data_IF_121028210471
#
_entry.id   IF_121028210471
#
_cell.length_a   1.000
_cell.length_b   1.000
_cell.length_c   1.000
_cell.angle_alpha   90.00
_cell.angle_beta   90.00
_cell.angle_gamma   90.00
#
_symmetry.space_group_name_H-M   'P 1'
#
loop_
_entity.id
_entity.type
_entity.pdbx_description
1 polymer ?
#
# COMPACT_ATOMS: atom_id res chain seq x y z
N UNK A 1 -3.66 -25.27 -18.25
CA UNK A 1 -3.03 -24.49 -17.21
C UNK A 1 -3.12 -22.53 -17.62
N UNK A 2 -4.64 -22.40 -17.35
CA UNK A 2 -4.83 -20.96 -17.61
C UNK A 2 -3.42 -19.70 -17.22
N UNK A 3 -2.59 -19.28 -17.77
CA UNK A 3 -2.10 -18.13 -17.58
C UNK A 3 -2.78 -17.08 -17.00
N UNK A 4 -2.17 -16.47 -15.61
CA UNK A 4 -2.76 -15.47 -14.49
C UNK A 4 -2.26 -14.53 -15.29
N UNK A 5 -3.59 -13.61 -15.65
CA UNK A 5 -3.28 -12.14 -16.32
C UNK A 5 -3.17 -11.10 -15.33
N UNK A 6 -2.52 -10.51 -15.29
CA UNK A 6 -1.83 -9.44 -13.98
C UNK A 6 -3.24 -8.36 -13.87
N UNK A 7 -3.51 -7.61 -13.22
CA UNK A 7 -4.75 -6.88 -12.87
C UNK A 7 -4.98 -5.34 -13.07
N UNK A 8 -3.21 -5.09 -12.97
CA UNK A 8 -3.10 -3.50 -12.86
C UNK A 8 -1.45 -3.37 -12.96
N UNK A 9 -1.58 -2.71 -13.10
CA UNK A 9 -0.10 -1.42 -13.53
C UNK A 9 -0.01 -0.18 -12.57
N UNK A 10 0.41 -0.25 -11.16
CA UNK A 10 0.93 0.73 -10.38
C UNK A 10 2.08 1.80 -10.51
N UNK A 11 2.20 2.80 -10.67
CA UNK A 11 3.68 3.75 -10.18
C UNK A 11 3.27 4.51 -9.29
N UNK A 12 4.25 3.60 -8.38
CA UNK A 12 4.81 4.25 -6.97
C UNK A 12 5.70 4.92 -7.45
N UNK A 13 5.71 6.65 -6.99
CA UNK A 13 6.69 6.98 -6.41
C UNK A 13 7.07 7.44 -5.02
N UNK A 14 8.40 6.73 -4.39
CA UNK A 14 8.49 7.31 -2.92
C UNK A 14 8.86 8.65 -2.78
N UNK A 15 8.36 9.63 -2.09
CA UNK A 15 8.58 10.94 -1.81
C UNK A 15 8.37 11.14 -0.34
N UNK A 16 9.77 11.82 0.03
CA UNK A 16 9.86 12.21 1.93
C UNK A 16 9.37 13.43 1.61
N UNK A 17 8.77 14.10 3.27
CA UNK A 17 8.81 15.00 2.94
C UNK A 17 9.68 15.66 3.84
N UNK A 18 10.09 16.78 3.52
CA UNK A 18 10.99 17.67 4.55
C UNK A 18 11.06 17.93 5.84
N UNK A 19 11.86 17.81 6.74
CA UNK A 19 12.33 18.14 8.26
C UNK A 19 12.09 20.06 8.30
N UNK A 20 10.53 19.92 9.02
CA UNK A 20 10.58 21.15 9.49
C UNK A 20 10.96 21.68 10.81
N UNK A 21 12.68 22.61 10.40
CA UNK A 21 12.83 22.86 12.00
C UNK A 21 11.98 23.88 12.96
N UNK A 22 11.94 23.83 13.65
CA UNK A 22 12.12 24.87 14.85
C UNK A 22 12.80 24.57 16.26
N UNK A 23 13.77 25.15 16.50
CA UNK A 23 14.33 25.43 17.07
C UNK A 23 13.80 25.63 18.87
N UNK A 24 14.41 24.61 20.02
CA UNK A 24 14.63 25.54 21.39
C UNK A 24 15.45 24.60 22.44
N UNK A 25 16.88 25.07 22.50
CA UNK A 25 17.71 24.90 23.27
C UNK A 25 17.52 25.05 24.74
N UNK A 26 17.99 23.81 25.12
CA UNK A 26 18.65 23.58 26.97
C UNK A 26 19.90 22.84 26.54
N UNK A 27 20.86 23.33 27.03
CA UNK A 27 22.45 23.08 27.64
C UNK A 27 22.52 21.80 28.86
N UNK A 28 22.94 20.30 28.49
CA UNK A 28 23.59 19.93 29.69
C UNK A 28 24.85 19.18 29.04
N UNK A 29 25.82 18.98 29.47
CA UNK A 29 27.03 18.65 29.24
C UNK A 29 27.17 17.51 29.94
N UNK A 30 27.93 15.97 29.10
CA UNK A 30 29.46 15.48 29.52
C UNK A 30 29.63 14.81 28.64
N UNK A 31 30.73 14.81 28.48
CA UNK A 31 31.83 13.61 28.07
C UNK A 31 31.59 12.56 26.90
N UNK A 32 32.74 12.74 25.95
CA UNK A 32 33.62 12.21 25.12
C UNK A 32 33.67 10.68 25.31
N UNK A 33 33.10 10.00 23.83
CA UNK A 33 33.89 9.12 23.25
C UNK A 33 34.72 9.38 21.75
N UNK A 34 35.76 9.19 21.56
CA UNK A 34 36.16 9.25 20.76
C UNK A 34 36.31 7.80 19.68
N UNK A 35 35.81 7.73 18.49
CA UNK A 35 36.15 6.67 17.92
C UNK A 35 35.97 7.17 15.85
N UNK A 36 37.60 7.55 15.79
CA UNK A 36 38.06 7.85 14.47
C UNK A 36 37.44 6.17 13.43
N UNK A 37 36.45 5.96 12.28
CA UNK A 37 36.53 5.13 11.65
C UNK A 37 36.14 5.71 10.45
N UNK A 38 37.49 5.99 9.36
CA UNK A 38 36.93 6.44 8.45
C UNK A 38 36.18 5.31 7.20
N UNK A 39 35.09 5.56 6.36
CA UNK A 39 34.96 5.28 5.17
C UNK A 39 33.61 6.00 4.96
N UNK A 40 33.58 7.32 4.91
CA UNK A 40 32.28 7.56 3.78
C UNK A 40 32.90 7.09 2.62
N UNK A 41 32.11 5.95 1.71
CA UNK A 41 30.90 6.19 0.88
C UNK A 41 30.04 5.18 0.88
N UNK A 42 29.18 5.20 1.98
CA UNK A 42 27.83 4.46 1.51
C UNK A 42 26.39 5.53 2.63
N UNK A 43 26.78 6.36 2.13
CA UNK A 43 25.70 7.30 3.23
C UNK A 43 24.24 7.26 2.73
N UNK A 44 23.98 7.06 1.70
CA UNK A 44 22.37 7.08 1.15
C UNK A 44 22.10 5.37 1.00
N UNK A 45 22.74 4.32 1.33
CA UNK A 45 22.84 2.86 1.41
C UNK A 45 22.22 3.12 2.89
N UNK A 46 23.41 3.29 3.51
CA UNK A 46 22.87 3.32 5.32
C UNK A 46 21.84 3.98 5.60
N UNK A 47 21.29 5.34 4.94
CA UNK A 47 20.32 5.84 5.31
C UNK A 47 19.07 4.96 5.27
N UNK A 48 19.10 4.45 3.69
CA UNK A 48 17.85 3.57 3.61
C UNK A 48 17.72 2.30 4.09
N UNK A 49 18.76 1.51 4.91
CA UNK A 49 18.71 1.31 6.00
C UNK A 49 18.34 1.32 7.40
N UNK A 50 18.11 2.64 7.36
CA UNK A 50 17.04 2.79 8.57
C UNK A 50 15.77 3.47 8.38
N UNK A 51 15.69 3.40 7.09
CA UNK A 51 14.05 3.84 6.97
C UNK A 51 12.85 2.78 7.56
N UNK A 52 12.29 3.26 9.07
CA UNK A 52 11.59 2.59 9.28
C UNK A 52 10.09 2.56 9.62
N UNK A 53 9.78 3.10 8.29
CA UNK A 53 8.60 3.85 7.75
C UNK A 53 7.90 4.10 6.53
N UNK A 54 7.03 3.66 5.84
CA UNK A 54 7.29 4.22 4.63
C UNK A 54 5.96 5.04 3.87
N UNK A 55 5.75 5.38 2.97
CA UNK A 55 3.93 6.34 2.71
C UNK A 55 3.74 5.68 1.32
N UNK A 56 2.70 5.28 1.53
CA UNK A 56 2.16 4.15 0.06
C UNK A 56 0.53 5.24 -0.62
N UNK A 57 0.65 5.67 -2.02
CA UNK A 57 -0.02 6.41 -2.28
C UNK A 57 -0.43 5.63 -3.65
N UNK A 58 -2.09 5.30 -3.63
CA UNK A 58 -2.67 5.24 -4.96
C UNK A 58 -3.49 6.05 -4.97
N UNK A 59 -3.15 6.32 -6.44
CA UNK A 59 -3.68 7.38 -7.55
C UNK A 59 -4.71 6.97 -7.88
N UNK A 60 -5.05 5.87 -8.91
CA UNK A 60 -5.70 5.13 -9.44
C UNK A 60 -5.56 3.63 -9.68
N UNK A 61 -6.89 3.21 -9.91
CA UNK A 61 -6.96 1.88 -10.21
C UNK A 61 -7.97 1.77 -11.57
N UNK A 62 -7.88 0.85 -13.11
CA UNK A 62 -7.93 0.84 -13.93
C UNK A 62 -8.92 -0.42 -13.85
N UNK A 63 -9.95 -0.62 -14.16
CA UNK A 63 -11.04 -1.61 -13.82
C UNK A 63 -10.85 -2.89 -15.44
N UNK A 64 -10.34 -3.57 -15.41
CA UNK A 64 -10.19 -4.41 -16.96
C UNK A 64 -11.42 -5.09 -17.18
N UNK A 65 -11.81 -5.34 -18.07
CA UNK A 65 -13.62 -6.52 -18.31
C UNK A 65 -13.90 -7.34 -17.60
N UNK A 66 -12.89 -8.56 -16.84
CA UNK A 66 -12.68 -9.10 -16.14
C UNK A 66 -13.24 -8.40 -14.48
N UNK A 67 -12.68 -7.23 -14.15
CA UNK A 67 -13.30 -6.29 -13.05
C UNK A 67 -14.65 -5.82 -13.04
N UNK A 68 -15.15 -6.02 -14.45
CA UNK A 68 -16.46 -5.66 -14.80
C UNK A 68 -17.21 -6.48 -14.81
N UNK A 69 -17.03 -7.98 -15.12
CA UNK A 69 -17.77 -8.62 -15.38
C UNK A 69 -18.04 -9.03 -13.97
N UNK A 70 -16.83 -9.33 -12.84
CA UNK A 70 -17.52 -9.21 -11.34
C UNK A 70 -18.25 -8.65 -10.76
N UNK A 71 -18.40 -7.18 -11.00
CA UNK A 71 -19.02 -6.14 -10.39
C UNK A 71 -20.49 -6.54 -11.00
N UNK A 72 -20.87 -6.85 -12.59
CA UNK A 72 -22.13 -7.03 -13.20
C UNK A 72 -22.52 -8.52 -11.92
N UNK A 73 -21.34 -9.29 -11.91
CA UNK A 73 -21.95 -10.65 -11.49
C UNK A 73 -22.75 -10.32 -9.63
N UNK A 74 -21.78 -9.31 -9.07
CA UNK A 74 -22.70 -9.03 -7.48
C UNK A 74 -23.82 -7.84 -7.65
N UNK A 75 -23.94 -7.64 -8.69
CA UNK A 75 -24.96 -6.78 -8.49
C UNK A 75 -26.61 -7.26 -8.80
N UNK A 76 -26.85 -7.12 -8.10
CA UNK A 76 -28.76 -7.37 -8.53
C UNK A 76 -29.34 -7.15 -9.77
N UNK A 77 -30.14 -8.33 -10.39
CA UNK A 77 -30.54 -8.31 -11.86
C UNK A 77 -30.90 -7.15 -12.01
N UNK A 78 -31.65 -6.38 -11.19
CA UNK A 78 -32.28 -4.93 -12.18
C UNK A 78 -31.78 -4.08 -12.65
N UNK A 79 -29.94 -3.97 -12.33
CA UNK A 79 -28.94 -3.06 -12.49
C UNK A 79 -28.11 -4.11 -13.20
N UNK A 80 -28.07 -4.89 -14.03
CA UNK A 80 -27.24 -6.09 -14.77
C UNK A 80 -27.21 -4.71 -15.98
N UNK A 81 -26.52 -4.91 -16.85
CA UNK A 81 -25.81 -4.00 -18.11
C UNK A 81 -26.30 -2.65 -17.56
N UNK A 82 -25.92 -1.96 -16.84
CA UNK A 82 -25.37 -0.41 -16.60
C UNK A 82 -24.24 -0.48 -17.01
N UNK A 83 -23.79 0.46 -18.15
CA UNK A 83 -22.26 0.81 -18.35
C UNK A 83 -21.70 1.56 -17.50
N UNK A 84 -22.38 2.04 -16.07
CA UNK A 84 -22.10 2.74 -14.99
C UNK A 84 -22.23 2.21 -13.74
N UNK A 85 -21.09 2.58 -13.14
CA UNK A 85 -21.48 1.23 -11.59
C UNK A 85 -22.51 1.99 -11.01
N UNK A 86 -23.66 1.28 -10.58
CA UNK A 86 -24.87 1.88 -9.71
C UNK A 86 -24.15 2.83 -8.88
N UNK A 87 -25.06 4.56 -7.93
CA UNK A 87 -24.84 5.10 -7.72
C UNK A 87 -24.85 4.53 -5.89
N UNK A 88 -23.55 4.78 -5.65
CA UNK A 88 -23.44 4.28 -4.10
C UNK A 88 -22.17 3.30 -3.97
N UNK A 89 -21.60 2.77 -5.57
CA UNK A 89 -21.09 1.75 -5.26
C UNK A 89 -19.72 2.49 -4.79
N UNK A 90 -18.76 1.56 -4.37
CA UNK A 90 -17.14 2.37 -3.14
C UNK A 90 -16.43 0.89 -3.34
N UNK A 91 -15.35 1.71 -4.08
CA UNK A 91 -14.27 0.65 -4.31
C UNK A 91 -13.08 0.61 -3.16
N UNK A 92 -12.74 -0.20 -2.84
CA UNK A 92 -11.23 -0.53 -1.92
C UNK A 92 -10.25 -1.28 -2.56
N UNK A 93 -9.27 -0.71 -1.65
CA UNK A 93 -7.99 -1.47 -1.74
C UNK A 93 -7.47 -1.66 -0.84
N UNK A 94 -7.25 -3.08 -0.26
CA UNK A 94 -6.45 -3.38 1.11
C UNK A 94 -4.94 -3.92 0.77
N UNK A 95 -4.57 -3.16 1.55
CA UNK A 95 -2.90 -3.55 1.25
C UNK A 95 -2.26 -4.28 2.51
N UNK A 96 -1.75 -5.86 2.82
CA UNK A 96 -1.13 -5.84 4.41
C UNK A 96 -0.31 -6.35 4.01
N UNK A 97 1.04 -5.93 4.35
CA UNK A 97 2.42 -6.58 4.29
C UNK A 97 2.44 -7.92 5.33
N UNK A 98 3.08 -8.47 4.25
CA UNK A 98 3.71 -9.80 5.36
C UNK A 98 5.28 -10.25 5.15
N UNK A 99 5.39 -10.68 6.31
CA UNK A 99 6.75 -11.31 6.49
C UNK A 99 7.44 -11.93 7.51
N UNK A 100 8.64 -12.71 6.91
CA UNK A 100 9.10 -13.18 8.63
C UNK A 100 8.84 -12.86 9.46
N UNK A 101 8.35 -13.37 10.88
CA UNK A 101 8.41 -12.82 11.79
C UNK A 101 10.27 -12.59 12.16
N UNK A 102 10.43 -11.44 12.87
CA UNK A 102 11.84 -10.96 13.59
C UNK A 102 11.72 -12.21 14.50
N UNK A 103 10.78 -12.78 15.01
CA UNK A 103 10.73 -13.16 16.68
C UNK A 103 11.08 -14.60 16.80
N UNK A 104 10.66 -14.99 15.31
CA UNK A 104 10.32 -17.00 15.34
C UNK A 104 10.04 -16.57 13.65
N UNK A 105 10.89 -17.68 13.50
CA UNK A 105 10.48 -18.75 12.18
C UNK A 105 9.35 -19.49 11.43
N UNK A 106 8.98 -19.76 12.80
CA UNK A 106 7.65 -20.22 12.52
C UNK A 106 6.03 -19.27 12.38
N UNK A 107 6.44 -18.06 12.68
CA UNK A 107 5.22 -16.98 12.57
C UNK A 107 5.93 -16.08 11.38
N UNK A 108 4.64 -15.73 10.45
CA UNK A 108 4.74 -14.06 9.88
C UNK A 108 5.33 -13.15 10.69
N UNK A 109 5.44 -12.60 10.33
CA UNK A 109 5.09 -10.94 10.82
C UNK A 109 3.43 -10.73 9.69
N UNK A 110 2.92 -9.71 10.28
CA UNK A 110 1.81 -9.37 9.55
C UNK A 110 1.74 -7.89 10.34
N UNK A 111 1.14 -6.43 9.28
CA UNK A 111 1.42 -5.62 9.32
C UNK A 111 -0.47 -5.08 9.52
N UNK A 112 -0.83 -4.19 10.15
CA UNK A 112 -1.91 -3.19 10.35
C UNK A 112 -2.38 -3.43 8.53
N UNK A 113 -3.85 -3.29 8.42
CA UNK A 113 -3.85 -3.36 6.93
C UNK A 113 -4.04 -2.13 6.59
N UNK A 114 -3.47 -1.27 5.47
CA UNK A 114 -4.01 -0.28 4.86
C UNK A 114 -4.76 -0.26 3.91
N UNK A 115 -6.10 0.43 3.91
CA UNK A 115 -7.41 0.78 3.80
C UNK A 115 -7.65 1.93 2.65
N UNK A 116 -7.19 1.84 1.24
CA UNK A 116 -7.66 3.08 0.42
C UNK A 116 -9.29 2.73 -0.25
N UNK A 117 -10.40 3.91 -0.01
CA UNK A 117 -11.31 4.23 -0.51
C UNK A 117 -11.74 5.13 -1.64
N UNK A 118 -12.37 4.66 -2.27
CA UNK A 118 -13.05 5.76 -3.22
C UNK A 118 -14.18 5.27 -4.01
N UNK A 119 -15.42 6.36 -4.35
CA UNK A 119 -16.63 6.55 -5.47
C UNK A 119 -16.18 6.97 -6.44
N UNK A 120 -15.07 7.85 -6.76
CA UNK A 120 -14.92 8.57 -7.65
C UNK A 120 -14.01 7.28 -8.83
N UNK A 121 -15.07 7.24 -9.77
CA UNK A 121 -14.95 6.95 -11.23
C UNK A 121 -15.46 7.39 -12.47
N UNK A 122 -14.07 7.79 -13.18
CA UNK A 122 -14.76 7.99 -14.61
C UNK A 122 -14.02 7.15 -15.50
N UNK A 123 -15.05 6.91 -16.31
CA UNK A 123 -14.95 5.85 -17.87
C UNK A 123 -14.45 4.26 -16.96
N UNK A 124 -13.29 3.57 -16.71
CA UNK A 124 -13.15 2.65 -15.95
C UNK A 124 -11.88 3.15 -15.10
N UNK A 125 -11.47 3.91 -14.74
CA UNK A 125 -10.74 4.21 -14.10
C UNK A 125 -11.20 4.68 -12.88
N UNK A 126 -10.80 4.31 -11.35
CA UNK A 126 -11.51 4.56 -10.26
C UNK A 126 -10.12 5.14 -9.29
N UNK A 127 -10.38 6.76 -9.24
CA UNK A 127 -9.65 7.37 -8.45
C UNK A 127 -9.57 7.60 -6.96
N UNK A 128 -8.46 7.34 -6.56
CA UNK A 128 -8.23 7.02 -4.98
C UNK A 128 -7.94 8.68 -4.62
N UNK A 129 -6.75 9.02 -4.52
CA UNK A 129 -5.76 9.70 -4.55
C UNK A 129 -5.58 10.02 -3.24
N UNK A 130 -5.20 8.77 -2.24
CA UNK A 130 -4.90 8.56 -0.82
C UNK A 130 -3.80 8.37 -0.65
N UNK A 131 -2.88 8.85 0.34
CA UNK A 131 -1.85 8.36 1.11
C UNK A 131 -2.00 7.54 2.34
N UNK A 132 -1.26 6.61 2.80
CA UNK A 132 -0.99 6.36 4.11
C UNK A 132 0.11 5.64 4.46
N UNK A 133 0.59 6.16 5.99
CA UNK A 133 1.82 5.83 6.17
C UNK A 133 1.96 4.67 6.66
N UNK A 134 2.84 3.67 6.95
CA UNK A 134 3.03 2.22 7.54
C UNK A 134 4.41 2.17 7.83
N UNK A 135 4.24 1.58 8.70
CA UNK A 135 5.78 1.14 10.14
C UNK A 135 6.22 0.03 9.08
N UNK A 136 7.54 0.00 9.10
CA UNK A 136 8.27 -1.24 8.65
C UNK A 136 8.83 -1.85 10.04
N UNK A 137 8.73 -3.30 9.82
CA UNK A 137 9.21 -4.55 10.87
C UNK A 137 10.50 -3.91 11.34
N UNK A 138 11.19 -4.50 12.31
CA UNK A 138 12.61 -3.74 13.10
C UNK A 138 13.72 -4.51 11.49
N UNK A 139 14.68 -3.84 11.50
CA UNK A 139 15.91 -4.62 10.82
C UNK A 139 16.35 -5.95 10.56
N UNK A 140 16.61 -6.75 9.58
CA UNK A 140 17.10 -5.76 8.22
C UNK A 140 15.89 -5.45 7.33
N UNK A 141 14.85 -5.81 7.69
CA UNK A 141 13.76 -5.41 6.74
C UNK A 141 13.61 -4.36 6.01
N UNK A 142 13.96 -4.04 4.35
CA UNK A 142 13.73 -3.22 3.67
C UNK A 142 11.90 -2.76 3.24
N UNK A 143 11.97 -1.59 2.82
CA UNK A 143 10.80 -0.85 2.38
C UNK A 143 10.05 -1.67 1.32
N UNK A 144 11.50 -2.08 0.19
CA UNK A 144 11.52 -2.51 -0.86
C UNK A 144 10.99 -4.50 -0.88
N UNK A 145 11.80 -4.78 0.14
CA UNK A 145 11.17 -6.51 0.43
C UNK A 145 10.11 -6.40 0.72
N UNK A 146 9.56 -5.30 2.01
CA UNK A 146 8.09 -5.53 2.47
C UNK A 146 6.98 -5.19 1.14
N UNK A 147 7.26 -4.50 0.19
CA UNK A 147 6.55 -4.36 -0.30
C UNK A 147 6.21 -5.09 -2.01
N UNK A 148 7.42 -5.57 -2.16
CA UNK A 148 7.18 -6.94 -2.76
C UNK A 148 6.15 -8.00 -2.44
N UNK A 149 6.93 -8.15 -1.09
CA UNK A 149 5.45 -9.44 -0.74
C UNK A 149 4.07 -8.64 0.05
N UNK A 150 3.73 -7.34 -0.28
CA UNK A 150 2.53 -6.86 0.24
C UNK A 150 1.87 -7.83 -0.68
N UNK A 151 0.32 -8.28 0.50
CA UNK A 151 -0.90 -8.67 -0.06
C UNK A 151 -1.75 -7.79 -0.24
N UNK A 152 -2.11 -7.44 -1.81
CA UNK A 152 -2.86 -6.35 -2.15
C UNK A 152 -4.49 -6.78 -2.51
N UNK A 153 -5.55 -6.63 -2.19
CA UNK A 153 -6.73 -6.76 -2.55
C UNK A 153 -8.05 -5.89 -2.91
N UNK A 154 -8.47 -6.00 -4.38
CA UNK A 154 -9.48 -5.11 -4.61
C UNK A 154 -10.48 -5.53 -4.58
N UNK A 155 -11.16 -4.81 -3.62
CA UNK A 155 -12.79 -4.80 -3.13
C UNK A 155 -13.68 -3.91 -3.93
N UNK A 156 -15.00 -4.35 -3.89
CA UNK A 156 -16.11 -3.21 -4.59
C UNK A 156 -17.31 -3.33 -3.64
N UNK A 157 -18.15 -2.58 -3.31
CA UNK A 157 -19.00 -3.05 -2.71
C UNK A 157 -20.20 -1.32 -3.00
N UNK A 158 -21.83 -1.84 -3.38
CA UNK A 158 -22.87 -1.17 -3.13
C UNK A 158 -23.47 -1.24 -1.92
N UNK A 159 -24.11 0.34 -2.10
CA UNK A 159 -24.52 -0.12 -0.38
C UNK A 159 -25.66 -0.83 -0.15
N UNK A 160 -26.37 -1.41 -0.90
CA UNK A 160 -27.04 -2.58 -0.60
C UNK A 160 -26.77 -3.61 -0.12
N UNK A 161 -25.51 -3.79 -0.45
CA UNK A 161 -24.63 -5.05 0.06
C UNK A 161 -24.21 -5.18 1.04
N UNK A 162 -24.09 -6.45 1.91
CA UNK A 162 -23.84 -6.75 3.31
C UNK A 162 -22.22 -6.74 3.00
N UNK A 163 -21.99 -7.82 2.14
CA UNK A 163 -20.93 -8.28 1.64
C UNK A 163 -19.81 -7.63 0.66
N UNK A 164 -18.39 -6.99 0.85
CA UNK A 164 -17.77 -6.57 -0.32
C UNK A 164 -17.73 -7.79 -1.47
N UNK A 165 -17.97 -7.79 -2.44
CA UNK A 165 -17.33 -8.05 -3.75
C UNK A 165 -15.63 -8.45 -4.08
N UNK A 166 -15.13 -9.28 -3.70
CA UNK A 166 -13.58 -9.22 -4.43
C UNK A 166 -13.45 -9.10 -5.50
N UNK A 167 -12.96 -7.80 -6.15
CA UNK A 167 -12.61 -7.97 -7.78
C UNK A 167 -11.43 -8.61 -8.07
N UNK A 168 -10.00 -8.82 -6.92
CA UNK A 168 -8.96 -9.63 -7.64
C UNK A 168 -8.57 -9.10 -6.68
N UNK A 169 -6.82 -9.32 -6.72
CA UNK A 169 -5.46 -9.39 -6.28
C UNK A 169 -4.24 -8.98 -7.17
N UNK A 170 -3.55 -8.20 -6.55
CA UNK A 170 -2.11 -7.79 -6.81
C UNK A 170 -1.57 -7.77 -6.42
N UNK A 171 -0.26 -7.83 -6.59
CA UNK A 171 1.36 -7.09 -6.05
C UNK A 171 1.76 -6.18 -6.81
N UNK A 172 2.60 -5.44 -5.64
CA UNK A 172 2.99 -4.16 -5.57
C UNK A 172 4.80 -4.06 -6.47
N UNK A 173 5.16 -4.95 -6.76
CA UNK A 173 6.69 -5.32 -7.61
C UNK A 173 6.64 -4.92 -8.43
#
# INVERSE_FOLDING_TARGET
VPQKEDVCCLSAKPSCPHSASSGRSQDVNDISTTRTASNIDDGINSLLKKVNCFRLTIDNLILTSAGWSRINQAVDNKNKNCEVPPPGATYFIEVQLVGESPRSQAQSWKSSPLRFCSRRQLKKAVYFNQSSAQSLPPPPYTAEEALAAAQCTVCWRHLGQRVPARLGDFTLA
#
